data_IF_211373472047
#
_entry.id   IF_211373472047
#
_cell.length_a   1.000
_cell.length_b   1.000
_cell.length_c   1.000
_cell.angle_alpha   90.00
_cell.angle_beta   90.00
_cell.angle_gamma   90.00
#
_symmetry.space_group_name_H-M   'P 1'
#
loop_
_entity.id
_entity.type
_entity.pdbx_description
1 polymer ?
#
# COMPACT_ATOMS: atom_id res chain seq x y z
N UNK A 1 18.07 13.78 4.97
CA UNK A 1 16.94 13.25 4.52
C UNK A 1 16.14 11.46 4.82
N UNK A 2 14.64 11.56 5.22
CA UNK A 2 14.14 10.27 5.86
C UNK A 2 14.12 9.54 4.57
N UNK A 3 14.09 8.44 4.89
CA UNK A 3 13.19 7.23 3.97
C UNK A 3 12.93 5.79 4.59
N UNK A 4 11.95 6.04 3.79
CA UNK A 4 10.67 4.82 3.94
C UNK A 4 10.90 3.69 3.49
N UNK A 5 10.56 2.61 3.86
CA UNK A 5 10.81 1.41 3.37
C UNK A 5 9.45 0.98 3.69
N UNK A 6 8.16 0.73 2.58
CA UNK A 6 7.43 -0.25 2.63
C UNK A 6 6.99 -1.46 2.15
N UNK A 7 6.31 -2.49 3.00
CA UNK A 7 6.36 -4.08 2.81
C UNK A 7 5.44 -4.62 2.94
N UNK A 8 5.20 -6.04 2.34
CA UNK A 8 3.40 -6.42 2.38
C UNK A 8 3.41 -6.62 3.82
N UNK A 9 4.03 -7.14 4.35
CA UNK A 9 3.66 -7.96 5.51
C UNK A 9 4.88 -7.63 6.74
N UNK A 10 4.76 -7.79 8.43
CA UNK A 10 5.21 -7.51 8.96
C UNK A 10 6.79 -8.69 9.36
N UNK A 11 6.77 -9.91 8.61
CA UNK A 11 7.85 -10.31 8.64
C UNK A 11 9.22 -9.63 7.80
N UNK A 12 8.63 -9.90 6.47
CA UNK A 12 9.49 -8.98 5.57
C UNK A 12 10.06 -8.09 5.95
N UNK A 13 9.31 -7.08 6.65
CA UNK A 13 9.58 -5.89 7.58
C UNK A 13 10.59 -5.85 8.44
N UNK A 14 10.15 -6.80 9.02
CA UNK A 14 11.75 -7.67 10.31
C UNK A 14 13.28 -7.63 9.89
N UNK A 15 12.68 -8.37 8.17
CA UNK A 15 13.83 -9.16 7.54
C UNK A 15 14.62 -7.98 7.12
N UNK A 16 14.12 -7.22 6.30
CA UNK A 16 14.47 -6.07 5.81
C UNK A 16 14.91 -5.21 6.72
N UNK A 17 14.70 -4.71 8.03
CA UNK A 17 15.01 -3.42 9.13
C UNK A 17 16.12 -3.87 9.28
N UNK A 18 16.28 -5.64 9.89
CA UNK A 18 17.75 -5.88 10.43
C UNK A 18 18.99 -6.27 9.30
N UNK A 19 18.66 -6.49 8.31
CA UNK A 19 20.02 -5.70 7.10
C UNK A 19 19.88 -3.94 7.15
N UNK A 20 19.10 -3.35 7.15
CA UNK A 20 19.19 -1.93 7.34
C UNK A 20 19.96 -1.23 8.75
N UNK A 21 19.78 -2.00 9.67
CA UNK A 21 20.31 -1.74 10.63
C UNK A 21 19.12 -0.77 11.17
N UNK A 22 17.68 -0.83 11.03
CA UNK A 22 16.91 -0.61 11.48
C UNK A 22 16.43 -1.31 12.61
N UNK A 23 16.60 -1.10 14.08
CA UNK A 23 16.55 -1.85 15.43
C UNK A 23 15.44 -1.48 16.15
N UNK A 24 14.98 0.07 16.04
CA UNK A 24 14.36 0.74 17.35
C UNK A 24 13.04 0.19 16.84
N UNK A 25 12.00 -0.28 18.08
CA UNK A 25 10.77 -0.43 17.99
C UNK A 25 9.89 1.01 17.49
N UNK A 26 9.26 1.19 16.55
CA UNK A 26 8.12 1.74 16.94
C UNK A 26 6.58 1.43 16.88
N UNK A 27 5.29 2.30 16.58
CA UNK A 27 4.37 1.43 16.35
C UNK A 27 4.04 1.31 15.33
N UNK A 28 4.08 -0.01 14.57
CA UNK A 28 3.28 -0.31 13.04
C UNK A 28 5.42 -0.02 12.13
N UNK A 29 6.44 0.50 13.02
CA UNK A 29 7.17 0.42 12.30
C UNK A 29 8.89 -0.01 12.77
N UNK A 30 9.81 0.56 12.06
CA UNK A 30 11.10 -0.20 12.79
C UNK A 30 11.97 1.18 12.05
N UNK A 31 12.52 1.89 13.49
CA UNK A 31 13.82 2.68 13.06
C UNK A 31 15.07 2.55 13.40
N UNK A 32 16.06 3.75 12.35
CA UNK A 32 17.03 3.45 12.85
C UNK A 32 17.91 3.89 11.80
N UNK A 33 19.89 4.05 11.71
CA UNK A 33 20.38 4.52 10.66
C UNK A 33 20.16 5.17 9.63
N UNK A 34 19.17 5.99 10.29
CA UNK A 34 18.47 7.24 9.27
C UNK A 34 17.08 6.64 8.14
N UNK A 35 16.73 5.54 8.76
CA UNK A 35 15.78 4.82 7.72
C UNK A 35 14.98 4.68 8.66
N UNK A 36 13.56 4.24 8.32
CA UNK A 36 12.64 4.10 8.17
C UNK A 36 11.85 2.91 7.61
N UNK A 37 11.70 1.63 8.45
CA UNK A 37 10.74 0.37 7.70
C UNK A 37 9.61 0.17 8.11
N UNK A 38 8.09 0.19 7.13
CA UNK A 38 6.58 0.00 7.86
C UNK A 38 6.85 -1.24 7.00
N UNK A 39 5.37 -1.73 7.34
CA UNK A 39 4.62 -2.90 6.25
C UNK A 39 2.70 -2.71 6.36
N UNK A 40 2.76 -3.42 4.93
CA UNK A 40 0.98 -3.50 5.33
C UNK A 40 0.85 -4.65 5.71
N UNK A 41 -0.63 -5.10 5.77
CA UNK A 41 -0.96 -6.45 5.70
C UNK A 41 -2.21 -6.82 5.01
N UNK A 42 -1.75 -7.59 4.13
CA UNK A 42 -2.96 -7.16 2.46
C UNK A 42 -2.88 -6.20 2.10
N UNK A 43 -4.18 -6.12 1.33
CA UNK A 43 -4.80 -4.49 1.26
C UNK A 43 -5.61 -4.22 2.58
N UNK A 44 -5.01 -2.68 2.94
CA UNK A 44 -5.51 -1.82 3.89
C UNK A 44 -6.72 -1.00 3.07
N UNK A 45 -6.67 -1.19 1.98
CA UNK A 45 -7.90 0.07 1.31
C UNK A 45 -8.64 -1.43 0.68
N UNK A 46 -10.20 -1.41 0.68
CA UNK A 46 -11.50 -1.88 -0.17
C UNK A 46 -12.16 -1.22 -0.86
N UNK A 47 -12.87 -1.56 -2.04
CA UNK A 47 -13.56 -0.60 -2.62
C UNK A 47 -14.78 0.10 -2.05
N UNK A 48 -14.96 1.41 -1.86
CA UNK A 48 -16.21 1.96 -1.58
C UNK A 48 -17.46 1.44 -1.91
N UNK A 49 -18.27 0.76 -0.64
CA UNK A 49 -19.23 0.22 -1.51
C UNK A 49 -20.89 1.23 -2.16
N UNK A 50 -21.50 0.88 -3.10
CA UNK A 50 -22.23 1.37 -3.98
C UNK A 50 -22.89 3.09 -3.15
N UNK A 51 -23.44 2.72 -1.84
CA UNK A 51 -24.00 3.90 -1.09
C UNK A 51 -22.47 5.31 -0.86
N UNK A 52 -21.66 4.71 -0.82
CA UNK A 52 -20.69 5.95 -0.57
C UNK A 52 -20.72 6.88 -1.83
N UNK A 53 -21.39 6.39 -3.26
CA UNK A 53 -21.61 7.03 -4.12
C UNK A 53 -22.60 7.91 -4.89
N UNK A 54 -23.37 7.10 -4.14
CA UNK A 54 -24.95 7.45 -4.32
C UNK A 54 -26.03 7.15 -2.96
N UNK A 55 -26.28 7.61 -1.38
CA UNK A 55 -26.95 7.23 -1.02
C UNK A 55 -28.45 6.37 -1.28
N UNK A 56 -28.88 6.04 -2.05
CA UNK A 56 -30.01 5.62 -2.59
C UNK A 56 -29.90 4.32 -2.93
N UNK A 57 -28.37 4.17 -3.30
CA UNK A 57 -27.58 2.55 -3.54
C UNK A 57 -27.65 1.32 -2.50
N UNK A 58 -27.85 2.26 -1.66
CA UNK A 58 -28.00 1.42 -0.14
C UNK A 58 -29.08 0.12 -0.38
N UNK A 59 -30.09 0.20 -1.34
CA UNK A 59 -31.26 -0.66 -1.42
C UNK A 59 -31.29 -0.84 -3.02
N UNK A 60 -30.86 -1.70 -3.64
CA UNK A 60 -30.35 -2.33 -5.00
C UNK A 60 -32.12 -2.45 -5.81
N UNK A 61 -31.98 -2.06 -6.63
CA UNK A 61 -32.86 -2.27 -7.35
C UNK A 61 -32.34 -2.67 -8.97
N UNK A 62 -33.54 -3.75 -9.56
CA UNK A 62 -32.86 -3.61 -11.06
C UNK A 62 -32.31 -2.95 -11.86
N UNK A 63 -33.39 -2.14 -11.86
CA UNK A 63 -32.82 -0.87 -12.79
C UNK A 63 -31.85 -0.11 -12.28
N UNK A 64 -31.56 0.00 -11.54
CA UNK A 64 -29.93 0.72 -11.24
C UNK A 64 -28.63 -0.58 -11.77
N UNK A 65 -29.13 -1.60 -12.19
CA UNK A 65 -27.33 -2.20 -12.31
C UNK A 65 -27.13 -1.75 -14.32
N UNK A 66 -26.22 -1.94 -14.46
CA UNK A 66 -24.96 -1.47 -13.73
C UNK A 66 -24.45 -1.41 -12.98
N UNK A 67 -24.31 -0.90 -11.55
CA UNK A 67 -23.75 0.81 -10.80
C UNK A 67 -22.50 0.57 -11.60
N UNK A 68 -21.80 1.66 -12.37
CA UNK A 68 -20.79 1.95 -13.10
C UNK A 68 -19.98 3.31 -12.43
N UNK A 69 -19.13 3.58 -11.45
CA UNK A 69 -19.24 4.62 -11.09
C UNK A 69 -18.28 5.72 -11.87
N UNK A 70 -18.21 6.71 -12.59
CA UNK A 70 -17.14 7.53 -13.17
C UNK A 70 -15.69 7.69 -12.59
N UNK A 71 -15.32 7.07 -11.28
CA UNK A 71 -14.13 7.13 -10.64
C UNK A 71 -14.10 5.95 -9.48
N UNK A 72 -13.50 5.24 -9.57
CA UNK A 72 -13.48 3.84 -8.38
C UNK A 72 -13.09 5.17 -7.03
N UNK A 73 -13.62 5.05 -5.66
CA UNK A 73 -13.33 5.51 -4.83
C UNK A 73 -12.86 3.81 -3.67
N UNK A 74 -11.71 4.30 -3.28
CA UNK A 74 -11.27 3.02 -1.88
C UNK A 74 -11.44 3.46 -0.20
N UNK A 75 -11.92 3.23 -0.08
CA UNK A 75 -12.00 3.04 1.66
C UNK A 75 -11.04 2.35 2.39
N UNK A 76 -10.60 2.89 3.66
CA UNK A 76 -9.91 2.23 4.57
C UNK A 76 -10.75 1.49 5.56
N UNK A 77 -10.39 -0.19 5.26
CA UNK A 77 -10.63 -0.83 5.97
C UNK A 77 -10.86 -0.71 7.73
N UNK A 78 -11.94 -0.60 8.39
CA UNK A 78 -11.98 -0.65 9.86
C UNK A 78 -11.28 -1.52 10.72
N UNK A 79 -10.50 -2.44 10.39
CA UNK A 79 -9.72 -3.09 11.22
C UNK A 79 -8.10 -2.87 10.31
N UNK A 80 -7.88 -1.97 9.66
CA UNK A 80 -6.62 -1.54 8.67
C UNK A 80 -6.07 -0.14 9.65
N UNK A 81 -7.51 0.22 10.17
CA UNK A 81 -7.68 2.06 10.30
C UNK A 81 -6.34 2.34 10.78
N UNK A 82 -5.82 1.62 12.22
CA UNK A 82 -4.65 2.28 13.00
C UNK A 82 -2.89 2.20 12.45
N UNK A 83 -3.33 0.97 11.62
CA UNK A 83 -1.81 1.10 10.63
C UNK A 83 -1.39 1.55 10.15
N UNK A 84 -3.00 2.11 9.05
CA UNK A 84 -2.99 3.22 7.91
C UNK A 84 -2.56 4.50 8.35
N UNK A 85 -2.96 4.87 9.31
CA UNK A 85 -2.80 6.30 10.19
C UNK A 85 -1.31 6.49 10.66
N UNK A 86 -0.59 5.21 10.96
CA UNK A 86 0.70 4.99 11.20
C UNK A 86 1.73 5.36 9.85
N UNK A 87 1.20 4.92 8.99
CA UNK A 87 1.62 4.90 7.41
C UNK A 87 1.55 6.52 7.05
N UNK A 88 0.12 6.79 6.59
CA UNK A 88 0.39 8.31 6.58
C UNK A 88 0.80 9.08 7.38
N UNK A 89 0.83 8.64 8.18
CA UNK A 89 2.21 9.60 9.37
C UNK A 89 3.65 9.48 8.88
N UNK A 90 4.25 8.50 8.41
CA UNK A 90 5.63 8.12 7.90
C UNK A 90 5.70 8.84 6.39
N UNK A 91 4.41 8.42 5.83
CA UNK A 91 4.60 9.19 4.86
C UNK A 91 4.84 10.86 4.47
N UNK A 92 4.16 11.60 5.35
CA UNK A 92 4.02 12.64 5.64
C UNK A 92 5.01 13.11 6.27
N UNK A 93 6.22 12.53 6.72
CA UNK A 93 7.64 13.04 6.98
C UNK A 93 8.66 12.15 6.60
N UNK A 94 8.45 11.54 5.09
CA UNK A 94 9.02 10.73 4.04
C UNK A 94 9.59 11.42 3.55
N UNK A 95 10.88 11.70 2.62
CA UNK A 95 11.38 12.70 2.05
C UNK A 95 11.31 11.71 0.37
N UNK A 96 11.44 10.13 0.34
CA UNK A 96 11.70 9.43 -0.45
C UNK A 96 10.62 7.73 0.18
N UNK A 97 10.43 7.10 -0.74
CA UNK A 97 9.54 5.92 -0.34
C UNK A 97 10.60 4.65 -0.91
N UNK A 98 10.61 3.52 -0.44
CA UNK A 98 10.71 2.53 -1.40
C UNK A 98 10.16 1.69 -1.07
N UNK A 99 9.60 0.62 -2.22
CA UNK A 99 8.07 0.06 -2.40
C UNK A 99 8.91 -1.38 -2.29
N UNK A 100 9.28 -1.82 -1.26
CA UNK A 100 9.85 -3.31 -0.80
C UNK A 100 9.19 -4.73 -0.96
N UNK A 101 7.99 -4.58 -1.39
CA UNK A 101 6.84 -5.33 -1.84
C UNK A 101 7.36 -6.62 -2.72
N UNK A 102 6.90 -8.26 -2.46
CA UNK A 102 7.46 -8.85 -3.42
C UNK A 102 6.76 -8.58 -4.69
N UNK A 103 7.71 -9.06 -5.87
CA UNK A 103 8.15 -8.61 -7.22
C UNK A 103 6.80 -9.28 -7.94
N UNK A 104 5.63 -8.58 -7.50
CA UNK A 104 4.25 -9.59 -8.10
C UNK A 104 3.56 -8.12 -8.52
N UNK A 105 2.29 -8.49 -9.46
CA UNK A 105 1.75 -7.79 -9.66
C UNK A 105 0.76 -6.92 -8.06
N UNK A 106 0.15 -7.86 -7.30
CA UNK A 106 -0.30 -7.26 -6.38
C UNK A 106 0.19 -7.03 -5.16
N UNK A 107 1.80 -7.36 -4.80
CA UNK A 107 2.55 -6.42 -3.93
C UNK A 107 2.56 -5.04 -4.48
N UNK A 108 2.54 -4.71 -5.74
CA UNK A 108 2.86 -3.10 -6.40
C UNK A 108 1.79 -2.82 -6.82
N UNK A 109 0.70 -2.76 -6.74
CA UNK A 109 -0.64 -3.02 -6.50
C UNK A 109 -1.02 -2.44 -4.80
N UNK A 110 -0.92 -3.31 -3.98
CA UNK A 110 -0.82 -2.47 -2.60
C UNK A 110 -0.23 -1.44 -2.23
N UNK A 111 1.29 -1.47 -2.50
CA UNK A 111 1.61 -0.33 -2.65
C UNK A 111 1.55 0.90 -2.80
N UNK A 112 0.77 0.55 -3.89
CA UNK A 112 0.57 1.85 -4.98
C UNK A 112 -0.94 2.34 -4.29
N UNK A 113 -1.82 1.69 -3.66
CA UNK A 113 -2.79 1.87 -3.28
C UNK A 113 -3.03 2.92 -1.69
N UNK A 114 -1.61 2.17 -1.29
CA UNK A 114 -1.76 3.42 0.14
C UNK A 114 -0.81 4.50 -0.75
N UNK A 115 -0.06 4.61 -1.20
CA UNK A 115 0.59 6.19 -1.23
C UNK A 115 -0.18 7.25 -1.96
N UNK A 116 -0.96 6.21 -2.90
CA UNK A 116 -2.30 7.27 -3.54
C UNK A 116 -3.20 7.37 -2.82
N UNK A 117 -3.84 7.07 -1.82
CA UNK A 117 -4.86 7.28 -0.85
C UNK A 117 -4.09 8.22 0.35
N UNK A 118 -2.87 8.10 0.41
CA UNK A 118 -2.07 9.15 1.35
C UNK A 118 -1.48 10.33 0.47
N UNK A 119 -1.81 10.64 -1.02
CA UNK A 119 -1.01 11.74 -1.60
C UNK A 119 -0.19 11.84 -1.69
N UNK A 120 1.01 10.76 -1.49
CA UNK A 120 2.39 10.94 -1.21
C UNK A 120 2.93 11.04 -2.62
N UNK A 121 3.62 12.66 -2.42
CA UNK A 121 4.05 13.05 -3.43
C UNK A 121 5.72 13.12 -3.83
N UNK A 122 6.54 12.63 -2.96
CA UNK A 122 7.91 12.56 -3.16
C UNK A 122 8.72 11.55 -3.88
N UNK A 123 9.79 10.96 -3.65
CA UNK A 123 10.17 10.29 -4.38
C UNK A 123 10.30 8.72 -4.27
N UNK A 124 9.87 8.09 -5.32
CA UNK A 124 9.07 6.69 -5.21
C UNK A 124 10.48 6.00 -6.03
N UNK A 125 10.92 4.92 -5.33
CA UNK A 125 11.59 3.76 -6.33
C UNK A 125 10.80 1.96 -5.34
N UNK A 126 10.85 1.42 -6.64
CA UNK A 126 10.34 -0.16 -6.37
C UNK A 126 11.86 -0.83 -6.53
N UNK A 127 11.86 -1.47 -5.52
CA UNK A 127 12.49 -2.78 -5.67
C UNK A 127 11.88 -4.10 -5.73
N UNK A 128 12.42 -5.44 -6.75
CA UNK A 128 11.50 -6.26 -6.98
C UNK A 128 11.97 -7.21 -6.01
N UNK A 129 11.31 -7.52 -4.80
CA UNK A 129 11.75 -8.09 -4.11
C UNK A 129 11.37 -9.56 -4.11
N UNK A 130 12.20 -10.78 -4.94
CA UNK A 130 11.87 -12.08 -5.13
C UNK A 130 11.95 -12.98 -4.13
N UNK A 131 11.31 -14.17 -3.94
CA UNK A 131 10.27 -14.83 -2.86
C UNK A 131 11.75 -14.93 -1.73
N UNK A 132 13.28 -15.17 -2.11
CA UNK A 132 14.59 -15.63 -1.02
C UNK A 132 15.01 -13.86 -0.67
N UNK A 133 14.43 -13.43 0.04
CA UNK A 133 15.65 -11.93 0.55
C UNK A 133 16.85 -12.49 0.97
N UNK A 134 17.83 -13.02 0.47
CA UNK A 134 19.28 -13.44 0.87
C UNK A 134 19.90 -11.83 1.83
N UNK A 135 20.69 -12.22 2.57
CA UNK A 135 21.20 -10.51 3.27
C UNK A 135 21.53 -9.66 1.92
N UNK A 136 22.52 -10.47 0.82
CA UNK A 136 22.69 -9.49 -0.01
C UNK A 136 21.72 -8.44 -0.95
N UNK A 137 20.61 -9.21 -1.03
CA UNK A 137 19.52 -7.91 -1.77
C UNK A 137 19.30 -7.00 -0.82
N UNK A 138 19.13 -6.76 0.38
CA UNK A 138 18.60 -4.96 1.02
C UNK A 138 19.81 -4.32 0.66
N UNK A 139 21.46 -4.64 0.68
CA UNK A 139 21.89 -3.65 0.29
C UNK A 139 21.75 -3.37 -1.61
N UNK A 140 21.61 -4.50 -2.14
CA UNK A 140 21.25 -4.33 -3.17
C UNK A 140 20.10 -3.24 -3.49
N UNK A 141 18.85 -3.49 -2.79
CA UNK A 141 17.55 -2.71 -2.71
C UNK A 141 18.08 -1.11 -3.00
N UNK A 142 19.17 -0.46 -2.55
CA UNK A 142 19.50 0.81 -2.21
C UNK A 142 20.53 0.88 -3.61
N UNK A 143 20.65 0.01 -4.32
CA UNK A 143 21.34 0.14 -5.37
C UNK A 143 20.83 0.11 -6.75
N UNK A 144 19.83 -0.93 -6.61
CA UNK A 144 18.82 -1.08 -7.87
C UNK A 144 17.28 -0.79 -7.97
N UNK A 145 17.12 0.78 -7.14
CA UNK A 145 15.47 0.80 -7.61
C UNK A 145 15.39 1.77 -8.56
N UNK A 146 14.75 1.34 -9.41
CA UNK A 146 14.55 1.93 -10.39
C UNK A 146 13.02 3.28 -9.89
N UNK A 147 13.16 4.32 -10.16
CA UNK A 147 12.11 4.89 -10.46
C UNK A 147 11.24 5.44 -11.09
N UNK A 148 9.72 4.91 -10.82
CA UNK A 148 8.97 4.09 -11.33
C UNK A 148 7.63 5.49 -11.22
N UNK A 149 7.46 5.95 -12.99
CA UNK A 149 6.49 6.78 -12.77
C UNK A 149 5.13 6.58 -11.96
N UNK A 150 4.21 7.18 -12.16
CA UNK A 150 2.83 7.51 -11.76
C UNK A 150 1.76 6.42 -12.10
N UNK A 151 1.11 5.18 -11.85
CA UNK A 151 0.38 4.86 -12.70
C UNK A 151 -0.97 5.49 -12.66
N UNK A 152 -1.47 5.76 -13.75
CA UNK A 152 -2.76 6.70 -14.03
C UNK A 152 -4.14 5.93 -13.71
N UNK A 153 -5.21 5.93 -12.50
CA UNK A 153 -5.98 4.96 -12.69
C UNK A 153 -6.21 3.64 -11.54
N UNK A 154 -6.52 3.29 -10.37
CA UNK A 154 -6.49 2.34 -9.71
C UNK A 154 -8.12 2.06 -10.41
N UNK A 155 -8.01 0.93 -10.79
CA UNK A 155 -9.48 -0.27 -11.16
C UNK A 155 -9.20 -1.41 -9.97
N UNK A 156 -10.06 -1.16 -9.16
CA UNK A 156 -10.24 -2.60 -8.43
C UNK A 156 -10.59 -3.72 -8.90
N UNK A 157 -10.42 -4.86 -8.19
CA UNK A 157 -10.11 -6.12 -8.80
C UNK A 157 -11.50 -6.69 -8.50
N UNK A 158 -11.80 -7.30 -9.63
CA UNK A 158 -12.71 -8.15 -10.00
C UNK A 158 -13.64 -9.05 -8.73
N UNK A 159 -12.59 -9.35 -8.17
CA UNK A 159 -12.89 -10.58 -6.85
C UNK A 159 -13.36 -9.26 -5.29
N UNK A 160 -12.65 -7.66 -5.21
CA UNK A 160 -13.12 -6.76 -3.92
C UNK A 160 -14.30 -6.40 -4.59
N UNK A 161 -15.01 -6.49 -5.91
CA UNK A 161 -16.28 -5.67 -6.87
C UNK A 161 -17.15 -6.52 -6.00
N UNK A 162 -16.90 -7.55 -6.34
CA UNK A 162 -17.89 -9.11 -5.29
C UNK A 162 -18.46 -8.98 -4.12
N UNK A 163 -17.38 -8.78 -3.27
CA UNK A 163 -17.14 -8.83 -2.08
C UNK A 163 -17.47 -7.11 -1.21
N UNK A 164 -17.66 -6.64 -2.06
CA UNK A 164 -18.42 -4.88 -1.42
C UNK A 164 -19.43 -4.41 -2.32
N UNK A 165 -19.81 -5.57 -3.14
CA UNK A 165 -21.42 -5.67 -3.73
C UNK A 165 -21.75 -4.37 -4.45
N UNK A 166 -20.73 -4.95 -5.82
CA UNK A 166 -20.95 -4.62 -7.10
C UNK A 166 -21.31 -5.69 -8.28
N UNK A 167 -21.62 -6.79 -7.75
CA UNK A 167 -22.08 -7.71 -8.79
C UNK A 167 -23.01 -8.27 -7.88
N UNK A 168 -23.85 -9.03 -8.31
CA UNK A 168 -24.76 -10.21 -7.65
C UNK A 168 -24.09 -11.56 -9.15
#
# INVERSE_FOLDING_TARGET
MSRLFLCEKPSQGREIAQQLGATQKGNGCLQGNGVTVTWVFGHLLEPAPPEAYNPDLKRWTLEALPILPAQWKLEVKPSAKKQFNVIKKLLGSASEVVIATDAEREGELIAREVLEACRFSGRCHACGCHHSMTPVSARHLMTYSRERPRSHSIKPRSADLVATGWWV
#
